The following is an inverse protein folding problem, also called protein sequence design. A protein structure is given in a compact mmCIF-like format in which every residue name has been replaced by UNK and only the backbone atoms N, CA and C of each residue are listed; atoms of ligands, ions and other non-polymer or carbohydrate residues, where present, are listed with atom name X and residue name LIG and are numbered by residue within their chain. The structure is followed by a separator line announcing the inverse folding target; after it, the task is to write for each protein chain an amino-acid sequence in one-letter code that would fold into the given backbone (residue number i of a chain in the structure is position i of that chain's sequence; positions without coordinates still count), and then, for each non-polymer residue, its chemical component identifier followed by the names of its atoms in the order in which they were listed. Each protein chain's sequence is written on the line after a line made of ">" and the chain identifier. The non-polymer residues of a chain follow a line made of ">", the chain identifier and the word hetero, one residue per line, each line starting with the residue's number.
data_IF_432308101530
#
_entry.id   IF_432308101530
#
_cell.length_a   1.000
_cell.length_b   1.000
_cell.length_c   1.000
_cell.angle_alpha   90.00
_cell.angle_beta   90.00
_cell.angle_gamma   90.00
#
_symmetry.space_group_name_H-M   'P 1'
#
loop_
_entity.id
_entity.type
_entity.pdbx_description
1 polymer ?
#
# COMPACT_ATOMS: atom_id res chain seq x y z
N UNK A 1 -0.18 -0.43 16.64
CA UNK A 1 -1.41 -0.26 16.08
C UNK A 1 -2.12 -1.90 15.49
N UNK A 2 -3.21 -2.21 16.46
CA UNK A 2 -3.31 -3.71 16.09
C UNK A 2 -3.10 -3.64 14.41
N UNK A 3 -2.78 -5.01 13.93
CA UNK A 3 -3.48 -5.15 12.67
C UNK A 3 -4.93 -5.62 12.58
N UNK A 4 -5.52 -4.96 12.32
CA UNK A 4 -7.02 -4.78 12.31
C UNK A 4 -7.28 -6.11 11.26
N UNK A 5 -8.10 -7.52 11.83
CA UNK A 5 -8.20 -8.38 10.46
C UNK A 5 -9.41 -8.15 10.02
N UNK A 6 -8.81 -7.85 8.68
CA UNK A 6 -9.95 -6.91 8.02
C UNK A 6 -10.99 -8.13 7.67
N UNK A 7 -10.67 -9.75 7.55
CA UNK A 7 -11.48 -10.97 7.42
C UNK A 7 -11.73 -11.13 8.34
N UNK A 8 -11.72 -10.77 9.98
CA UNK A 8 -12.14 -11.24 11.23
C UNK A 8 -13.41 -10.09 11.09
N UNK A 9 -13.55 -8.85 10.75
CA UNK A 9 -14.09 -8.08 10.69
C UNK A 9 -15.71 -8.25 9.66
N UNK A 10 -15.02 -8.86 8.96
CA UNK A 10 -16.19 -9.32 7.51
C UNK A 10 -16.74 -10.43 7.80
N UNK A 11 -16.46 -11.00 8.58
CA UNK A 11 -16.72 -12.74 9.03
C UNK A 11 -17.80 -11.82 10.08
N UNK A 12 -17.53 -11.56 11.10
CA UNK A 12 -18.51 -10.97 12.42
C UNK A 12 -19.78 -9.95 12.14
N UNK A 13 -19.62 -9.42 10.80
CA UNK A 13 -20.58 -8.38 10.36
C UNK A 13 -21.61 -9.36 9.88
N UNK A 14 -21.33 -10.42 9.16
CA UNK A 14 -21.91 -11.04 8.05
C UNK A 14 -22.68 -12.14 9.19
N UNK A 15 -22.04 -12.20 10.32
CA UNK A 15 -22.93 -13.23 11.33
C UNK A 15 -24.25 -12.67 11.84
N UNK A 16 -23.56 -11.32 12.14
CA UNK A 16 -24.93 -10.25 12.86
C UNK A 16 -26.25 -10.35 11.87
N UNK A 17 -25.73 -10.34 10.34
CA UNK A 17 -26.74 -10.10 9.64
C UNK A 17 -27.51 -11.45 9.87
N UNK A 18 -26.97 -12.72 10.17
CA UNK A 18 -27.57 -14.23 10.42
C UNK A 18 -28.17 -14.14 11.30
N UNK A 19 -28.07 -13.75 12.31
CA UNK A 19 -28.74 -13.82 13.64
C UNK A 19 -29.71 -12.52 14.24
N UNK A 20 -30.05 -11.74 13.24
CA UNK A 20 -31.25 -10.63 13.46
C UNK A 20 -32.16 -11.38 12.72
N UNK A 21 -33.05 -11.42 14.27
CA UNK A 21 -34.94 -11.49 14.03
C UNK A 21 -35.14 -10.42 12.93
N UNK A 22 -35.87 -10.89 11.83
CA UNK A 22 -37.15 -9.73 11.18
C UNK A 22 -36.09 -8.75 9.97
N UNK A 23 -37.07 -8.88 9.22
CA UNK A 23 -36.65 -8.64 7.38
C UNK A 23 -36.13 -6.91 7.68
N UNK A 24 -36.10 -6.16 8.52
CA UNK A 24 -35.87 -4.44 8.61
C UNK A 24 -34.51 -4.74 9.11
N UNK A 25 -33.91 -5.60 10.38
CA UNK A 25 -33.13 -5.40 10.61
C UNK A 25 -31.93 -6.02 10.15
N UNK A 26 -32.60 -7.00 9.29
CA UNK A 26 -31.61 -7.95 8.09
C UNK A 26 -31.53 -6.92 7.00
N UNK A 27 -32.15 -6.22 6.43
CA UNK A 27 -32.09 -5.61 5.33
C UNK A 27 -30.87 -3.99 6.07
N UNK A 28 -30.77 -3.70 6.93
CA UNK A 28 -30.32 -2.73 7.28
C UNK A 28 -28.16 -3.39 7.76
N UNK A 29 -28.37 -4.78 8.28
CA UNK A 29 -27.59 -5.21 8.58
C UNK A 29 -27.00 -5.36 6.97
N UNK A 30 -27.66 -5.74 6.37
CA UNK A 30 -27.11 -5.97 4.47
C UNK A 30 -26.26 -4.79 3.92
N UNK A 31 -26.92 -3.90 4.34
CA UNK A 31 -26.41 -2.46 3.87
C UNK A 31 -25.32 -2.30 4.30
N UNK A 32 -25.23 -2.31 5.77
CA UNK A 32 -23.87 -1.86 6.47
C UNK A 32 -22.60 -3.04 5.97
N UNK A 33 -22.68 -4.31 5.84
CA UNK A 33 -21.84 -5.69 5.28
C UNK A 33 -21.70 -4.63 3.86
N UNK A 34 -22.34 -4.01 3.25
CA UNK A 34 -21.82 -3.87 2.06
C UNK A 34 -21.01 -2.88 1.80
N UNK A 35 -21.63 -1.58 2.64
CA UNK A 35 -20.43 -0.56 2.77
C UNK A 35 -19.18 -0.88 3.34
N UNK A 36 -19.30 -1.57 4.21
CA UNK A 36 -17.81 -2.24 4.94
C UNK A 36 -17.66 -2.92 3.94
N UNK A 37 -17.50 -3.83 2.98
CA UNK A 37 -16.73 -4.62 1.99
C UNK A 37 -15.90 -3.14 0.92
N UNK A 38 -17.34 -1.91 0.33
CA UNK A 38 -16.24 -1.22 -0.15
C UNK A 38 -15.53 -0.64 0.84
N UNK A 39 -15.58 -0.76 2.29
CA UNK A 39 -14.34 0.43 2.68
C UNK A 39 -13.41 -0.61 3.00
N UNK A 40 -13.31 -1.97 3.07
CA UNK A 40 -12.16 -2.49 2.59
C UNK A 40 -11.42 -2.87 1.63
N UNK A 41 -12.45 -2.65 0.69
CA UNK A 41 -11.64 -2.74 -0.59
C UNK A 41 -10.89 -1.65 -0.92
N UNK A 42 -10.91 -0.10 -0.38
CA UNK A 42 -10.52 0.72 -0.23
C UNK A 42 -9.36 0.57 0.55
N UNK A 43 -9.49 0.32 1.62
CA UNK A 43 -8.40 0.52 2.59
C UNK A 43 -7.32 -0.12 2.07
N UNK A 44 -7.73 -1.36 1.43
CA UNK A 44 -6.68 -2.57 0.88
C UNK A 44 -6.05 -1.66 -0.42
N UNK A 45 -6.52 -1.16 -0.99
CA UNK A 45 -6.18 -0.32 -2.27
C UNK A 45 -5.67 0.87 -1.76
N UNK A 46 -5.43 1.25 -0.70
CA UNK A 46 -4.71 2.24 -0.12
C UNK A 46 -3.94 2.07 1.09
N UNK A 47 -3.12 0.55 1.08
CA UNK A 47 -2.43 0.37 1.88
C UNK A 47 -0.99 -0.06 1.12
N UNK A 48 0.08 0.80 1.20
CA UNK A 48 1.09 1.29 1.00
C UNK A 48 1.84 -0.37 0.27
N UNK A 49 2.59 -0.37 -0.93
CA UNK A 49 3.57 -1.55 -1.25
C UNK A 49 4.26 -1.59 -0.21
N UNK A 50 4.32 -2.81 0.56
CA UNK A 50 5.99 -2.47 1.14
C UNK A 50 6.79 -3.77 0.37
N UNK A 51 8.10 -3.06 0.04
CA UNK A 51 8.90 -3.46 -0.86
C UNK A 51 10.03 -4.06 0.36
N UNK A 52 10.26 -5.68 -0.25
CA UNK A 52 11.32 -6.46 1.29
C UNK A 52 12.58 -6.42 0.50
N UNK A 53 12.53 -6.56 -0.76
CA UNK A 53 13.86 -7.04 -1.76
C UNK A 53 14.47 -5.83 -2.37
N UNK A 54 15.63 -6.02 -2.80
CA UNK A 54 16.74 -5.02 -3.73
C UNK A 54 16.05 -5.34 -5.22
N UNK A 55 15.46 -6.65 -5.77
CA UNK A 55 14.89 -6.72 -6.97
C UNK A 55 14.19 -6.43 -6.69
N UNK A 56 12.92 -6.22 -5.84
CA UNK A 56 11.94 -5.39 -5.89
C UNK A 56 11.71 -4.15 -6.53
N UNK A 57 12.71 -3.10 -5.29
CA UNK A 57 13.00 -2.05 -5.59
C UNK A 57 13.14 -1.83 -7.64
N UNK A 58 13.93 -2.53 -7.51
CA UNK A 58 14.50 -2.29 -8.84
C UNK A 58 13.94 -2.80 -10.38
N UNK A 59 12.89 -3.84 -9.61
CA UNK A 59 11.52 -3.70 -10.87
C UNK A 59 10.45 -2.77 -10.83
N UNK A 60 10.38 -1.50 -9.71
CA UNK A 60 9.50 -0.41 -9.54
C UNK A 60 10.04 0.17 -11.03
N UNK A 61 9.30 1.45 -11.81
CA UNK A 61 9.01 1.97 -12.80
C UNK A 61 9.68 3.35 -12.49
N UNK A 62 10.56 3.92 -13.17
CA UNK A 62 11.00 5.26 -13.38
C UNK A 62 9.81 5.88 -12.83
N UNK A 63 10.33 7.24 -12.03
CA UNK A 63 9.47 8.00 -10.86
C UNK A 63 8.49 7.48 -10.12
N UNK A 64 8.72 6.27 -9.31
CA UNK A 64 8.44 5.44 -8.18
C UNK A 64 8.97 6.55 -7.50
N UNK A 65 7.63 6.50 -5.85
CA UNK A 65 8.72 7.25 -4.76
C UNK A 65 8.29 6.35 -4.00
N UNK A 66 9.22 5.59 -2.89
CA UNK A 66 9.50 4.80 -1.94
C UNK A 66 9.73 5.83 -0.47
N UNK A 67 9.71 5.40 0.92
CA UNK A 67 9.79 5.62 2.11
C UNK A 67 10.42 4.65 2.42
N UNK A 68 11.30 5.35 2.91
CA UNK A 68 12.67 4.60 4.21
C UNK A 68 12.08 4.84 5.22
N UNK A 69 11.84 3.84 5.89
CA UNK A 69 10.99 3.90 7.74
C UNK A 69 12.04 4.38 8.39
N UNK A 70 13.56 3.50 8.37
CA UNK A 70 14.39 3.39 8.93
C UNK A 70 15.16 5.27 9.38
N UNK A 71 15.09 5.84 8.03
CA UNK A 71 15.92 7.13 8.03
C UNK A 71 14.64 8.11 7.89
N UNK A 72 13.40 7.71 7.93
CA UNK A 72 13.26 9.32 7.05
C UNK A 72 13.11 9.00 6.19
N UNK A 73 13.51 8.65 4.64
CA UNK A 73 14.13 8.92 3.73
C UNK A 73 12.79 8.96 2.81
N UNK A 74 12.68 9.84 1.54
CA UNK A 74 11.75 9.35 0.54
C UNK A 74 13.03 9.34 -0.62
N UNK A 75 12.94 8.28 -1.48
CA UNK A 75 13.53 8.08 -2.33
C UNK A 75 12.96 7.97 -3.68
N UNK A 76 13.48 8.58 -4.97
CA UNK A 76 12.86 8.72 -5.57
C UNK A 76 13.56 8.04 -7.59
N UNK A 77 13.05 6.86 -8.03
CA UNK A 77 13.59 6.14 -9.09
C UNK A 77 13.68 7.51 -10.17
N UNK A 78 14.96 7.72 -10.79
CA UNK A 78 14.66 8.51 -11.60
C UNK A 78 16.18 8.01 -12.83
N UNK A 79 15.67 7.15 -13.69
CA UNK A 79 17.24 6.91 -14.44
C UNK A 79 17.35 8.00 -15.88
N UNK A 80 16.70 8.93 -15.87
CA UNK A 80 17.15 9.87 -16.66
C UNK A 80 18.58 10.46 -17.03
N UNK A 81 19.34 10.64 -15.61
CA UNK A 81 20.24 11.01 -15.48
C UNK A 81 21.44 9.72 -15.64
N UNK A 82 21.89 8.20 -15.15
CA UNK A 82 22.64 7.26 -15.12
C UNK A 82 22.12 5.86 -15.40
N UNK A 83 22.30 4.97 -16.39
CA UNK A 83 21.74 3.53 -16.75
C UNK A 83 22.39 2.86 -15.52
N UNK A 84 22.74 3.01 -14.31
CA UNK A 84 23.28 2.15 -13.33
C UNK A 84 22.88 2.14 -11.84
N UNK A 85 22.55 3.65 -11.74
CA UNK A 85 21.98 4.11 -9.90
C UNK A 85 21.09 4.99 -10.05
N UNK A 86 19.90 4.17 -10.08
CA UNK A 86 18.42 5.06 -10.70
C UNK A 86 17.83 6.00 -9.68
N UNK A 87 18.46 5.59 -8.02
CA UNK A 87 17.91 6.25 -6.86
C UNK A 87 18.44 7.20 -6.20
N UNK A 88 17.50 8.42 -5.73
CA UNK A 88 18.05 9.56 -5.82
C UNK A 88 17.08 10.11 -4.32
N UNK A 89 17.73 9.99 -2.97
CA UNK A 89 17.37 10.50 -1.87
C UNK A 89 17.13 12.05 -2.05
N UNK A 90 15.12 12.46 -1.01
CA UNK A 90 15.26 13.51 -0.97
C UNK A 90 16.20 14.62 -0.85
N UNK A 91 16.72 15.62 -1.58
CA UNK A 91 17.20 16.61 -1.21
C UNK A 91 18.75 16.09 -1.25
N UNK A 92 19.27 15.10 -1.88
CA UNK A 92 20.07 14.29 -2.56
C UNK A 92 20.32 15.23 -3.78
N UNK A 93 21.91 15.73 -4.41
CA UNK A 93 22.12 15.89 -5.65
C UNK A 93 23.38 14.63 -6.20
N UNK A 94 23.09 13.25 -5.22
CA UNK A 94 23.65 12.62 -5.83
C UNK A 94 23.16 11.25 -5.63
N UNK A 95 23.62 10.45 -7.01
CA UNK A 95 22.43 8.99 -6.98
C UNK A 95 23.17 8.26 -6.86
N UNK A 96 22.12 7.19 -6.23
CA UNK A 96 22.68 6.04 -5.22
C UNK A 96 22.18 4.30 -5.70
N UNK A 97 22.60 3.31 -6.07
CA UNK A 97 22.05 1.88 -6.18
C UNK A 97 21.34 1.97 -5.32
N UNK A 98 20.39 1.08 -5.87
CA UNK A 98 19.10 0.27 -4.76
C UNK A 98 19.76 -0.29 -3.59
N UNK A 99 20.74 -0.68 -3.45
CA UNK A 99 21.03 -1.12 -1.78
C UNK A 99 21.71 -0.55 -1.26
N UNK A 100 21.56 0.85 -1.02
CA UNK A 100 22.19 2.03 -0.36
C UNK A 100 20.67 2.13 0.56
N UNK A 101 19.42 2.00 -0.27
CA UNK A 101 18.11 1.91 0.55
C UNK A 101 18.04 0.80 1.39
N UNK A 102 17.63 1.00 2.64
CA UNK A 102 17.63 0.26 3.62
C UNK A 102 15.99 -0.54 3.80
N UNK A 103 16.09 -1.49 3.57
CA UNK A 103 14.64 -2.32 3.63
C UNK A 103 13.99 -2.75 4.60
N UNK A 104 12.85 -3.05 4.77
CA UNK A 104 11.86 -2.99 3.67
C UNK A 104 11.70 -1.19 3.68
N UNK A 105 10.85 -1.30 2.60
CA UNK A 105 10.62 0.24 2.41
C UNK A 105 9.08 0.17 1.74
N UNK A 106 8.55 1.20 2.18
CA UNK A 106 7.11 1.56 1.40
C UNK A 106 6.97 2.14 0.23
N UNK A 107 5.70 1.77 -0.65
CA UNK A 107 5.94 2.41 -2.00
C UNK A 107 4.63 3.70 -1.67
N UNK A 108 5.36 5.19 -2.01
CA UNK A 108 4.49 6.08 -1.61
C UNK A 108 3.50 6.76 -3.56
N UNK A 109 4.81 6.17 -4.21
CA UNK A 109 3.82 6.62 -5.51
C UNK A 109 4.89 5.64 -6.50
N UNK A 110 3.28 4.74 -7.41
CA UNK A 110 3.71 4.64 -8.48
C UNK A 110 3.37 5.36 -9.69
N UNK A 111 4.03 5.46 -10.60
CA UNK A 111 3.26 6.26 -11.89
C UNK A 111 2.05 5.50 -12.37
N UNK A 112 1.11 6.20 -13.07
CA UNK A 112 0.52 4.76 -13.54
C UNK A 112 0.76 4.48 -14.65
N UNK A 113 1.23 3.18 -14.88
CA UNK A 113 1.78 2.31 -16.37
C UNK A 113 0.35 2.93 -17.07
N UNK A 114 0.90 4.00 -17.93
CA UNK A 114 -0.78 4.66 -19.22
C UNK A 114 -0.63 3.20 -19.42
N UNK A 115 -2.27 3.06 -19.49
CA UNK A 115 -2.89 1.92 -19.75
C UNK A 115 -3.85 2.15 -21.32
#
# INVERSE_FOLDING_TARGET
>A
MSELDLDELENATRGLVYMSDGTRASEKLGRIVDAHRLLIAEVRRLRPTLIETVEQLDALPDRSIVHESHRDVAWMKDGRYTRNEPWWATGSEVEEPATAIVLPVRVLYTPELDR
#
